data_IF_493320930259
#
_entry.id   IF_493320930259
#
_cell.length_a   1.000
_cell.length_b   1.000
_cell.length_c   1.000
_cell.angle_alpha   90.00
_cell.angle_beta   90.00
_cell.angle_gamma   90.00
#
_symmetry.space_group_name_H-M   'P 1'
#
loop_
_entity.id
_entity.type
_entity.pdbx_description
1 polymer ?
#
# COMPACT_ATOMS: atom_id res chain seq x y z
N UNK A 1 -12.41 -31.24 53.24
CA UNK A 1 -11.74 -32.39 52.03
C UNK A 1 -12.19 -33.41 51.18
N UNK A 2 -13.77 -33.99 51.93
CA UNK A 2 -13.98 -34.91 51.19
C UNK A 2 -15.30 -34.34 50.23
N UNK A 3 -15.88 -33.17 50.74
CA UNK A 3 -16.13 -32.48 49.41
C UNK A 3 -15.71 -32.34 47.73
N UNK A 4 -14.39 -31.61 47.96
CA UNK A 4 -13.47 -31.37 46.96
C UNK A 4 -13.49 -33.16 46.08
N UNK A 5 -13.15 -34.00 46.89
CA UNK A 5 -13.14 -35.56 46.19
C UNK A 5 -14.33 -36.05 45.70
N UNK A 6 -15.75 -35.91 46.23
CA UNK A 6 -16.71 -35.96 45.21
C UNK A 6 -17.17 -35.31 44.30
N UNK A 7 -16.86 -34.22 44.08
CA UNK A 7 -16.38 -33.03 42.73
C UNK A 7 -15.75 -33.70 42.14
N UNK A 8 -15.17 -34.10 42.43
CA UNK A 8 -13.65 -34.56 41.27
C UNK A 8 -13.84 -36.19 40.55
N UNK A 9 -14.61 -37.31 41.33
CA UNK A 9 -15.30 -37.97 41.34
C UNK A 9 -16.30 -37.64 39.65
N UNK A 10 -17.36 -36.84 40.03
CA UNK A 10 -18.48 -36.74 39.31
C UNK A 10 -18.14 -35.94 38.13
N UNK A 11 -17.10 -35.04 38.22
CA UNK A 11 -16.54 -34.69 36.69
C UNK A 11 -14.70 -35.02 36.63
N UNK A 12 -14.79 -35.93 35.89
CA UNK A 12 -13.26 -36.62 35.58
C UNK A 12 -12.57 -35.81 34.61
N UNK A 13 -11.56 -34.60 34.83
CA UNK A 13 -10.43 -34.25 34.10
C UNK A 13 -9.72 -35.13 33.01
N UNK A 14 -10.25 -34.39 31.69
CA UNK A 14 -10.10 -35.07 30.65
C UNK A 14 -8.35 -35.30 30.27
N UNK A 15 -7.51 -34.66 31.74
CA UNK A 15 -5.96 -35.65 31.26
C UNK A 15 -6.14 -36.79 32.25
N UNK A 16 -6.57 -37.48 33.02
CA UNK A 16 -6.77 -38.31 33.92
C UNK A 16 -7.14 -39.53 32.76
N UNK A 17 -8.21 -39.89 31.91
CA UNK A 17 -9.14 -40.35 30.59
C UNK A 17 -8.01 -40.87 29.69
N UNK A 18 -6.92 -40.47 29.43
CA UNK A 18 -5.80 -40.77 28.81
C UNK A 18 -4.72 -42.05 28.89
N UNK A 19 -4.82 -42.51 30.13
CA UNK A 19 -3.51 -43.26 30.87
C UNK A 19 -3.74 -45.10 30.52
N UNK A 20 -4.78 -45.39 29.98
CA UNK A 20 -5.73 -46.61 29.36
C UNK A 20 -5.70 -46.42 28.06
N UNK A 21 -4.52 -46.64 26.87
CA UNK A 21 -4.45 -46.67 25.89
C UNK A 21 -2.96 -47.37 26.09
N UNK A 22 -3.18 -48.66 25.46
CA UNK A 22 -1.97 -49.66 25.53
C UNK A 22 -0.89 -48.51 25.01
N UNK A 23 0.55 -48.58 25.17
CA UNK A 23 1.67 -48.27 24.99
C UNK A 23 1.89 -49.18 23.45
N UNK A 24 1.02 -48.81 22.75
CA UNK A 24 1.28 -49.45 20.95
C UNK A 24 2.75 -49.17 21.03
N UNK A 25 3.45 -50.19 20.89
CA UNK A 25 4.99 -49.80 20.37
C UNK A 25 5.09 -49.29 18.82
N UNK A 26 3.88 -48.88 17.92
CA UNK A 26 4.17 -48.81 16.57
C UNK A 26 3.68 -47.74 16.99
N UNK A 27 3.18 -46.72 17.93
CA UNK A 27 2.86 -45.05 18.28
C UNK A 27 4.02 -44.86 18.13
N UNK A 28 4.77 -45.58 19.73
CA UNK A 28 5.96 -44.83 20.44
C UNK A 28 6.73 -44.50 19.05
N UNK A 29 7.30 -45.61 18.13
CA UNK A 29 8.18 -45.31 17.24
C UNK A 29 7.82 -44.55 16.09
N UNK A 30 6.46 -44.02 15.81
CA UNK A 30 6.53 -43.18 14.47
C UNK A 30 6.48 -41.75 15.76
N UNK A 31 6.17 -41.33 17.71
CA UNK A 31 6.63 -40.70 17.69
C UNK A 31 7.95 -39.83 18.15
N UNK A 32 8.86 -41.45 18.06
CA UNK A 32 10.50 -40.71 18.13
C UNK A 32 11.12 -40.71 16.80
N UNK A 33 10.80 -41.22 16.01
CA UNK A 33 11.27 -41.02 14.23
C UNK A 33 10.57 -39.42 14.40
N UNK A 34 9.65 -38.67 14.87
CA UNK A 34 8.53 -37.47 14.59
C UNK A 34 9.57 -36.40 14.99
N UNK A 35 10.03 -36.93 16.60
CA UNK A 35 10.76 -35.89 17.36
C UNK A 35 12.44 -35.65 16.89
N UNK A 36 12.63 -36.96 16.52
CA UNK A 36 14.07 -36.55 15.98
C UNK A 36 14.42 -35.96 14.57
N UNK A 37 13.39 -36.12 13.92
CA UNK A 37 13.50 -35.51 12.37
C UNK A 37 13.17 -33.66 12.93
N UNK A 38 12.03 -33.59 14.00
CA UNK A 38 12.20 -32.16 14.28
C UNK A 38 12.78 -31.56 15.11
N UNK A 39 13.55 -32.23 15.72
CA UNK A 39 14.86 -31.32 16.53
C UNK A 39 16.29 -31.02 15.75
N UNK A 40 16.33 -32.13 14.64
CA UNK A 40 17.57 -32.05 13.09
C UNK A 40 16.39 -30.70 12.31
N UNK A 41 15.33 -30.46 12.05
CA UNK A 41 14.71 -29.20 11.62
C UNK A 41 14.99 -27.76 12.42
N UNK A 42 15.17 -28.17 13.40
CA UNK A 42 14.86 -26.85 14.45
C UNK A 42 16.68 -26.27 14.67
N UNK A 43 17.81 -27.37 14.72
CA UNK A 43 19.02 -26.96 14.54
C UNK A 43 19.61 -26.66 13.06
N UNK A 44 19.02 -27.28 12.02
CA UNK A 44 19.11 -26.22 10.87
C UNK A 44 18.18 -25.13 10.62
N UNK A 45 17.38 -24.55 11.45
CA UNK A 45 16.78 -23.29 11.26
C UNK A 45 17.32 -22.63 11.79
N UNK A 46 18.13 -23.03 13.31
CA UNK A 46 19.08 -22.17 13.82
C UNK A 46 20.43 -22.06 13.28
N UNK A 47 20.75 -22.77 12.64
CA UNK A 47 22.44 -22.88 11.78
C UNK A 47 21.78 -21.78 10.82
N UNK A 48 20.64 -21.50 10.12
CA UNK A 48 19.96 -21.05 8.68
C UNK A 48 20.21 -19.56 9.62
N UNK A 49 19.45 -19.24 10.60
CA UNK A 49 19.19 -18.03 11.32
C UNK A 49 20.39 -17.71 11.68
N UNK A 50 21.34 -18.25 11.73
CA UNK A 50 23.01 -17.71 12.94
C UNK A 50 23.96 -17.23 11.51
N UNK A 51 24.01 -18.27 10.65
CA UNK A 51 24.42 -17.68 8.72
C UNK A 51 23.88 -16.13 8.22
N UNK A 52 22.30 -16.44 8.55
CA UNK A 52 21.69 -15.30 7.74
C UNK A 52 21.91 -13.95 8.64
N UNK A 53 21.95 -14.43 10.14
CA UNK A 53 22.39 -13.04 11.17
C UNK A 53 23.58 -12.31 10.91
N UNK A 54 25.07 -13.06 10.58
CA UNK A 54 26.60 -12.90 10.46
C UNK A 54 26.60 -12.32 8.93
N UNK A 55 25.72 -13.51 8.00
CA UNK A 55 25.84 -12.46 6.33
C UNK A 55 25.08 -10.83 6.25
N UNK A 56 23.81 -10.37 7.13
CA UNK A 56 23.27 -9.52 7.34
C UNK A 56 24.35 -8.45 8.04
N UNK A 57 24.75 -8.82 8.66
CA UNK A 57 25.78 -7.92 9.40
C UNK A 57 26.62 -7.61 8.98
N UNK A 58 27.72 -8.73 8.05
CA UNK A 58 28.79 -8.33 7.16
C UNK A 58 28.51 -7.70 6.01
N UNK A 59 27.70 -8.00 5.42
CA UNK A 59 26.71 -6.80 4.31
C UNK A 59 26.40 -5.68 4.83
N UNK A 60 26.12 -5.35 5.86
CA UNK A 60 26.18 -3.75 7.06
C UNK A 60 27.04 -2.66 6.50
N UNK A 61 28.22 -3.79 7.24
CA UNK A 61 29.62 -3.48 7.55
C UNK A 61 30.13 -2.88 6.43
N UNK A 62 29.74 -3.70 5.26
CA UNK A 62 30.42 -3.01 4.08
C UNK A 62 29.76 -2.10 3.19
N UNK A 63 28.25 -2.09 3.42
CA UNK A 63 27.65 -0.68 2.74
C UNK A 63 28.60 0.31 3.69
N UNK A 64 28.30 0.31 4.78
CA UNK A 64 28.61 1.56 5.71
C UNK A 64 30.25 1.96 5.50
N UNK A 65 30.94 0.84 5.42
CA UNK A 65 32.47 1.29 4.86
C UNK A 65 32.53 1.82 3.65
N UNK A 66 31.58 1.30 2.42
CA UNK A 66 31.91 2.13 0.94
C UNK A 66 30.92 3.71 1.16
N UNK A 67 29.56 3.49 1.73
CA UNK A 67 28.74 5.00 1.52
C UNK A 67 29.70 6.01 2.12
N UNK A 68 29.97 5.83 3.32
CA UNK A 68 30.24 7.28 3.76
C UNK A 68 32.09 7.57 3.54
N UNK A 69 32.44 6.99 2.61
CA UNK A 69 33.86 7.36 1.44
C UNK A 69 33.91 8.10 0.44
N UNK A 70 32.97 7.42 -0.34
CA UNK A 70 32.95 7.93 -1.89
C UNK A 70 31.61 8.74 -2.00
N UNK A 71 30.59 8.97 -1.25
CA UNK A 71 29.85 10.09 -1.42
C UNK A 71 30.51 11.07 -0.90
N UNK A 72 30.44 11.12 0.27
CA UNK A 72 31.11 12.38 0.92
C UNK A 72 32.14 13.30 -0.04
N UNK A 73 33.42 12.63 -0.24
CA UNK A 73 34.28 13.26 -1.36
C UNK A 73 33.54 13.69 -2.46
N UNK A 74 32.63 13.09 -3.27
CA UNK A 74 32.10 13.06 -5.04
C UNK A 74 31.62 14.52 -4.52
N UNK A 75 30.69 14.68 -3.51
CA UNK A 75 29.62 15.65 -2.75
C UNK A 75 30.37 16.76 -2.96
N UNK A 76 31.35 16.89 -2.20
CA UNK A 76 32.00 18.18 -2.20
C UNK A 76 32.59 18.37 -3.25
N UNK A 77 32.93 17.79 -4.61
CA UNK A 77 33.38 18.36 -5.29
C UNK A 77 32.25 18.67 -6.49
N UNK A 78 31.55 18.58 -6.37
CA UNK A 78 30.26 19.03 -6.86
C UNK A 78 29.63 20.29 -6.56
N UNK A 79 30.28 20.46 -5.29
CA UNK A 79 29.99 21.60 -4.16
C UNK A 79 31.10 22.83 -4.59
N UNK A 80 32.29 22.63 -4.89
CA UNK A 80 33.34 23.18 -5.30
C UNK A 80 33.39 23.42 -6.37
N UNK A 81 33.08 23.11 -7.68
CA UNK A 81 32.68 23.38 -8.89
C UNK A 81 31.43 24.43 -9.20
N UNK A 82 30.50 23.99 -8.97
CA UNK A 82 29.46 24.82 -8.69
C UNK A 82 29.37 26.68 -7.84
N UNK A 83 30.26 26.52 -7.45
CA UNK A 83 30.83 27.71 -6.44
C UNK A 83 31.67 28.27 -7.06
N UNK A 84 32.91 27.65 -7.55
CA UNK A 84 33.84 28.73 -8.72
C UNK A 84 32.90 28.92 -10.15
N UNK A 85 31.80 27.99 -10.63
CA UNK A 85 31.27 28.28 -11.57
C UNK A 85 30.36 29.63 -11.43
N UNK A 86 29.32 29.75 -10.31
CA UNK A 86 29.00 30.98 -9.52
C UNK A 86 29.52 32.50 -9.96
N UNK A 87 31.26 32.41 -9.56
CA UNK A 87 32.40 33.11 -9.13
C UNK A 87 32.51 33.55 -10.70
N UNK A 88 33.15 33.24 -11.32
CA UNK A 88 33.12 32.97 -12.79
C UNK A 88 31.89 34.10 -13.67
N UNK A 89 31.08 33.40 -13.43
CA UNK A 89 29.59 33.99 -13.82
C UNK A 89 29.71 35.50 -13.28
N UNK A 90 29.53 35.74 -12.06
CA UNK A 90 29.38 37.20 -11.30
C UNK A 90 30.75 38.04 -11.79
N UNK A 91 31.97 37.08 -12.10
CA UNK A 91 33.00 37.70 -12.66
C UNK A 91 32.49 38.56 -14.26
N UNK A 92 32.09 37.76 -15.28
CA UNK A 92 31.56 37.91 -16.56
C UNK A 92 30.63 38.87 -16.46
N UNK A 93 29.54 38.60 -15.79
CA UNK A 93 28.54 39.48 -15.96
C UNK A 93 28.79 40.94 -15.28
N UNK A 94 30.13 41.13 -14.01
CA UNK A 94 30.84 42.84 -13.57
C UNK A 94 31.64 43.30 -14.56
N UNK A 95 32.13 42.02 -15.79
CA UNK A 95 32.56 42.91 -16.75
C UNK A 95 31.69 43.30 -18.08
N UNK A 96 30.55 42.22 -18.57
CA UNK A 96 29.67 43.10 -19.34
C UNK A 96 28.77 44.09 -19.20
N UNK A 97 28.66 44.26 -17.33
CA UNK A 97 28.24 45.84 -17.05
C UNK A 97 28.93 46.62 -17.76
N UNK A 98 28.32 47.54 -18.80
CA UNK A 98 28.61 48.84 -19.83
C UNK A 98 28.79 49.84 -19.00
N UNK A 99 30.06 50.46 -18.23
CA UNK A 99 30.43 51.95 -18.19
C UNK A 99 28.98 52.66 -18.56
N UNK A 100 28.59 53.23 -18.21
CA UNK A 100 27.42 54.12 -18.53
C UNK A 100 27.61 54.92 -19.61
N UNK A 101 26.87 55.09 -20.59
CA UNK A 101 27.37 55.65 -21.66
C UNK A 101 25.86 56.76 -21.35
N UNK A 102 25.42 57.57 -21.18
CA UNK A 102 24.16 58.47 -21.08
C UNK A 102 23.55 58.49 -22.26
N UNK A 103 22.76 57.83 -22.86
CA UNK A 103 21.94 58.23 -23.82
C UNK A 103 20.51 58.80 -23.51
N UNK A 104 20.18 60.16 -23.79
CA UNK A 104 19.14 61.24 -23.41
C UNK A 104 18.22 60.57 -24.26
N UNK A 105 16.97 59.57 -24.16
CA UNK A 105 15.65 59.75 -24.86
C UNK A 105 14.71 60.63 -24.65
N UNK A 106 14.59 61.73 -25.37
CA UNK A 106 13.68 62.60 -25.55
C UNK A 106 12.10 62.05 -25.65
N UNK A 107 10.90 62.48 -24.91
CA UNK A 107 9.77 62.59 -24.37
C UNK A 107 9.07 63.03 -26.00
N UNK A 108 8.08 62.39 -26.52
CA UNK A 108 7.31 63.00 -27.09
C UNK A 108 5.93 62.36 -26.73
N UNK A 109 4.84 62.31 -25.84
CA UNK A 109 3.82 62.59 -25.75
C UNK A 109 2.68 62.80 -26.76
N UNK A 110 1.95 61.40 -27.25
CA UNK A 110 0.86 61.76 -28.19
C UNK A 110 -0.13 60.90 -27.45
N UNK A 111 -1.13 61.88 -26.73
CA UNK A 111 -2.50 61.58 -26.26
C UNK A 111 -3.59 61.24 -27.34
N UNK A 112 -3.52 59.88 -27.47
CA UNK A 112 -5.02 59.03 -28.38
C UNK A 112 -5.83 58.16 -27.40
N UNK A 113 -6.11 58.64 -26.39
CA UNK A 113 -7.26 57.33 -25.60
C UNK A 113 -8.05 56.65 -27.35
N UNK A 114 -7.74 55.45 -27.06
CA UNK A 114 -8.74 54.09 -27.61
C UNK A 114 -8.64 52.71 -26.83
N UNK A 115 -9.81 52.45 -25.44
CA UNK A 115 -9.36 51.53 -25.00
C UNK A 115 -9.69 50.49 -25.64
N UNK A 116 -9.27 49.89 -26.35
CA UNK A 116 -8.97 48.50 -27.02
C UNK A 116 -8.38 47.53 -26.12
N UNK A 117 -8.87 46.64 -25.54
CA UNK A 117 -8.30 45.37 -25.29
C UNK A 117 -6.99 44.66 -25.55
N UNK A 118 -6.13 45.79 -25.98
CA UNK A 118 -4.87 45.05 -26.15
C UNK A 118 -4.05 43.63 -25.60
N UNK A 119 -4.48 42.55 -26.54
CA UNK A 119 -4.05 41.31 -26.39
C UNK A 119 -2.62 41.25 -26.57
N UNK A 120 -2.16 40.86 -25.61
CA UNK A 120 -0.59 41.09 -25.11
C UNK A 120 -0.35 39.75 -26.19
N UNK A 121 0.15 39.95 -27.74
CA UNK A 121 1.03 39.20 -28.21
C UNK A 121 2.03 38.79 -27.76
N UNK A 122 2.12 37.41 -27.05
CA UNK A 122 3.02 36.90 -26.67
C UNK A 122 4.18 36.70 -27.56
N UNK A 123 5.46 37.69 -27.67
CA UNK A 123 6.54 37.22 -28.81
C UNK A 123 6.79 36.09 -28.99
N UNK A 124 6.64 36.25 -30.15
CA UNK A 124 7.70 34.45 -30.56
C UNK A 124 8.93 34.36 -30.07
N UNK A 125 9.36 33.52 -29.48
CA UNK A 125 10.84 33.27 -29.19
C UNK A 125 11.30 32.67 -30.18
N UNK A 126 11.80 32.66 -31.01
CA UNK A 126 12.85 31.57 -31.94
C UNK A 126 13.57 31.29 -31.10
N UNK A 127 13.35 30.26 -31.04
CA UNK A 127 14.22 28.71 -30.06
C UNK A 127 14.98 28.18 -31.71
N UNK A 128 16.47 28.17 -31.86
CA UNK A 128 17.36 27.61 -32.15
C UNK A 128 16.70 25.82 -32.37
N UNK A 129 17.13 25.34 -33.54
CA UNK A 129 16.92 23.99 -34.07
C UNK A 129 17.34 22.56 -32.96
N UNK A 130 18.90 23.39 -32.70
CA UNK A 130 19.60 22.68 -31.23
C UNK A 130 18.82 22.74 -29.87
N UNK A 131 17.86 23.91 -29.31
CA UNK A 131 17.01 23.95 -28.10
C UNK A 131 15.97 23.53 -28.17
N UNK A 132 15.39 22.90 -29.36
CA UNK A 132 13.97 21.95 -29.33
C UNK A 132 14.23 20.68 -28.89
N UNK A 133 13.49 20.24 -27.72
CA UNK A 133 13.33 19.23 -27.78
C UNK A 133 12.55 18.62 -28.51
N UNK A 134 12.98 17.51 -29.15
CA UNK A 134 11.60 16.27 -30.01
C UNK A 134 10.66 15.73 -29.43
N UNK A 135 9.87 15.36 -29.88
CA UNK A 135 9.15 14.26 -29.20
C UNK A 135 9.60 13.51 -28.82
N UNK A 136 10.84 12.54 -29.44
CA UNK A 136 11.06 11.67 -29.18
C UNK A 136 11.86 11.70 -27.80
N UNK A 137 12.75 12.88 -27.84
CA UNK A 137 13.77 12.84 -26.49
C UNK A 137 12.79 13.20 -25.15
N UNK A 138 11.39 14.44 -25.39
CA UNK A 138 10.62 14.32 -24.49
C UNK A 138 10.17 12.99 -23.76
N UNK A 139 9.92 12.20 -24.43
CA UNK A 139 9.23 10.69 -24.42
C UNK A 139 9.88 9.82 -23.51
N UNK A 140 11.44 10.19 -24.19
CA UNK A 140 12.63 9.42 -23.54
C UNK A 140 12.82 9.93 -22.19
N UNK A 141 12.98 11.31 -22.03
CA UNK A 141 13.14 11.76 -20.77
C UNK A 141 11.67 11.32 -19.68
N UNK A 142 10.70 11.07 -20.20
CA UNK A 142 9.32 10.85 -18.79
C UNK A 142 9.79 9.30 -18.86
N UNK A 143 10.22 8.25 -19.85
CA UNK A 143 10.30 6.71 -19.37
C UNK A 143 11.51 6.64 -18.23
N UNK A 144 12.79 7.76 -18.45
CA UNK A 144 13.96 8.05 -17.53
C UNK A 144 13.41 7.99 -15.97
N UNK A 145 12.29 9.08 -15.95
CA UNK A 145 11.83 9.92 -15.25
C UNK A 145 11.29 8.67 -14.46
N UNK A 146 9.83 7.90 -14.78
CA UNK A 146 9.75 6.79 -14.85
C UNK A 146 10.54 5.61 -13.98
N UNK A 147 11.01 5.55 -14.86
CA UNK A 147 12.13 4.16 -13.73
C UNK A 147 12.96 5.01 -12.90
N UNK A 148 13.48 5.98 -12.60
CA UNK A 148 13.76 6.70 -11.44
C UNK A 148 13.19 7.02 -10.29
N UNK A 149 11.40 7.67 -10.51
CA UNK A 149 9.93 7.52 -9.61
C UNK A 149 9.75 6.24 -9.10
N UNK A 150 9.91 4.91 -9.63
CA UNK A 150 9.16 3.75 -9.84
C UNK A 150 10.39 3.25 -8.50
N UNK A 151 11.85 3.21 -8.86
CA UNK A 151 13.37 3.13 -7.73
C UNK A 151 13.02 3.80 -6.23
N UNK A 152 12.95 5.07 -6.45
CA UNK A 152 12.70 5.83 -5.02
C UNK A 152 10.83 5.65 -4.41
N UNK A 153 10.13 5.33 -5.18
CA UNK A 153 8.91 4.76 -4.59
C UNK A 153 9.09 3.36 -3.70
N UNK A 154 10.02 2.92 -4.46
CA UNK A 154 10.18 1.39 -3.85
C UNK A 154 11.06 1.50 -2.49
N UNK A 155 12.26 2.55 -2.84
CA UNK A 155 13.34 2.33 -1.35
C UNK A 155 12.20 2.93 -0.22
N UNK A 156 11.79 4.46 -1.12
CA UNK A 156 10.57 5.09 0.39
C UNK A 156 9.81 3.96 0.92
N UNK A 157 8.82 2.91 -0.05
CA UNK A 157 8.43 2.13 0.91
C UNK A 157 9.10 1.28 2.10
N UNK A 158 10.53 1.10 1.66
CA UNK A 158 11.04 0.24 2.28
C UNK A 158 11.47 0.83 3.77
N UNK A 159 11.69 2.29 3.21
CA UNK A 159 12.31 3.03 4.72
C UNK A 159 11.00 3.23 4.99
N UNK A 160 10.15 3.73 4.86
CA UNK A 160 8.61 3.55 5.78
C UNK A 160 8.23 1.94 6.73
N UNK A 161 8.47 1.27 5.79
CA UNK A 161 8.17 -0.34 6.59
C UNK A 161 9.78 -0.63 7.68
N UNK A 162 10.44 -0.13 7.43
CA UNK A 162 11.41 -0.26 8.26
C UNK A 162 11.41 1.37 9.30
N UNK A 163 11.16 2.28 9.31
CA UNK A 163 10.78 3.20 10.18
C UNK A 163 9.54 2.60 10.89
N UNK A 164 8.38 1.77 10.31
CA UNK A 164 7.48 1.18 11.46
C UNK A 164 7.51 0.62 12.02
N UNK A 165 8.67 -0.58 11.62
CA UNK A 165 9.62 -1.59 12.32
C UNK A 165 10.36 -0.81 13.60
N UNK A 166 11.26 -0.21 13.38
CA UNK A 166 11.94 0.34 14.01
C UNK A 166 11.02 1.42 15.35
N UNK A 167 10.12 1.81 14.96
CA UNK A 167 9.13 2.45 16.46
C UNK A 167 8.94 2.03 17.41
N UNK A 168 8.81 2.58 18.52
CA UNK A 168 7.75 1.79 19.69
C UNK A 168 6.35 1.92 19.65
N UNK A 169 5.75 0.96 20.41
CA UNK A 169 4.39 0.90 20.42
C UNK A 169 3.60 1.98 20.33
N UNK A 170 4.28 2.64 21.59
CA UNK A 170 3.48 4.48 21.38
C UNK A 170 3.69 5.16 21.03
N UNK A 171 4.66 5.01 20.15
CA UNK A 171 4.67 5.70 18.67
C UNK A 171 4.30 5.45 17.50
N UNK A 172 3.98 4.78 17.48
CA UNK A 172 2.73 3.82 16.75
C UNK A 172 1.75 4.39 16.62
N UNK A 173 0.86 4.21 17.77
CA UNK A 173 -0.70 4.79 18.36
C UNK A 173 -0.69 6.13 17.85
N UNK A 174 0.46 7.09 18.36
CA UNK A 174 0.14 8.21 17.75
C UNK A 174 0.93 8.59 16.34
N UNK A 175 1.23 7.67 16.08
CA UNK A 175 1.44 7.86 14.43
C UNK A 175 0.13 7.28 13.83
N UNK A 176 -0.85 6.53 14.14
CA UNK A 176 -1.92 5.99 13.78
C UNK A 176 -2.82 7.19 14.06
N UNK A 177 -2.90 7.82 15.16
CA UNK A 177 -3.34 8.92 15.65
C UNK A 177 -3.89 10.04 14.29
N UNK A 178 -2.70 10.40 14.57
CA UNK A 178 -1.98 11.22 13.52
C UNK A 178 -2.22 11.29 11.98
N UNK A 179 -1.94 9.73 11.76
CA UNK A 179 -2.34 9.17 10.15
C UNK A 179 -3.45 8.34 10.38
N UNK A 180 -4.94 8.60 10.77
CA UNK A 180 -6.14 7.91 10.41
C UNK A 180 -6.47 7.25 9.05
N UNK A 181 -6.43 5.93 9.02
CA UNK A 181 -6.70 5.12 8.12
C UNK A 181 -7.71 5.67 7.27
N UNK A 182 -7.96 6.06 6.16
CA UNK A 182 -8.72 6.04 5.12
C UNK A 182 -10.01 5.15 5.32
N UNK A 183 -11.73 6.27 5.68
CA UNK A 183 -12.13 5.57 6.22
C UNK A 183 -13.11 4.10 5.14
N UNK A 184 -13.22 3.33 5.36
CA UNK A 184 -13.41 2.53 4.11
C UNK A 184 -14.69 2.65 3.48
N UNK A 185 -15.55 2.76 2.14
CA UNK A 185 -16.60 2.68 1.92
C UNK A 185 -17.62 2.64 2.66
N UNK A 186 -18.77 3.39 3.10
CA UNK A 186 -19.61 2.81 3.75
C UNK A 186 -20.46 1.20 3.03
N UNK A 187 -20.48 0.07 3.94
CA UNK A 187 -21.50 -0.97 3.09
C UNK A 187 -22.97 -0.32 2.95
N UNK A 188 -23.72 -0.48 1.59
CA UNK A 188 -25.28 -0.51 1.45
C UNK A 188 -25.76 -1.08 2.36
N UNK A 189 -26.48 -1.35 2.13
CA UNK A 189 -27.38 -1.75 3.58
C UNK A 189 -28.40 -2.82 2.14
N UNK A 190 -28.20 -3.81 2.15
CA UNK A 190 -28.60 -5.11 1.15
C UNK A 190 -30.80 -5.40 1.77
N UNK A 191 -31.24 -5.27 0.90
CA UNK A 191 -32.61 -5.81 1.10
C UNK A 191 -32.87 -6.99 1.79
N UNK A 192 -33.60 -7.73 2.58
CA UNK A 192 -34.22 -9.23 2.97
C UNK A 192 -33.90 -10.14 2.18
N UNK A 193 -32.84 -11.09 1.87
CA UNK A 193 -33.36 -12.36 1.01
C UNK A 193 -32.59 -11.70 -0.44
N UNK A 194 -32.36 -10.59 -1.01
CA UNK A 194 -31.69 -9.59 -1.88
C UNK A 194 -30.60 -10.91 -2.14
N UNK A 195 -30.07 -10.98 -3.22
CA UNK A 195 -29.10 -12.09 -3.93
C UNK A 195 -27.56 -11.17 -4.50
N UNK A 196 -27.04 -11.84 -3.65
CA UNK A 196 -25.50 -11.11 -3.52
C UNK A 196 -24.56 -11.39 -4.88
N UNK A 197 -24.26 -10.33 -5.31
CA UNK A 197 -23.45 -10.65 -6.85
C UNK A 197 -21.98 -10.09 -6.47
N UNK A 198 -21.21 -11.31 -6.45
CA UNK A 198 -19.71 -11.06 -6.25
C UNK A 198 -19.28 -10.70 -7.44
N UNK A 199 -18.26 -8.74 -7.15
CA UNK A 199 -17.84 -8.17 -8.35
C UNK A 199 -16.73 -8.65 -8.96
N UNK A 200 -16.31 -10.00 -8.23
CA UNK A 200 -14.97 -10.68 -8.62
C UNK A 200 -13.96 -10.19 -8.18
N UNK A 201 -12.70 -11.10 -8.27
CA UNK A 201 -11.37 -10.34 -7.65
C UNK A 201 -10.54 -9.86 -8.31
N UNK A 202 -10.62 -9.89 -9.81
CA UNK A 202 -9.80 -9.36 -10.79
C UNK A 202 -10.08 -7.79 -11.09
N UNK A 203 -9.43 -7.07 -11.99
CA UNK A 203 -9.72 -6.05 -12.48
C UNK A 203 -10.73 -4.87 -11.35
N UNK A 204 -10.62 -4.85 -10.26
CA UNK A 204 -11.51 -3.88 -9.53
C UNK A 204 -10.28 -2.86 -9.24
N UNK A 205 -9.17 -2.88 -8.87
CA UNK A 205 -8.52 -1.93 -9.24
C UNK A 205 -7.57 -1.59 -9.74
N UNK A 206 -7.39 -0.26 -9.91
CA UNK A 206 -6.05 -0.18 -10.70
C UNK A 206 -4.99 -1.23 -10.82
N UNK A 207 -4.05 -1.43 -11.75
CA UNK A 207 -3.40 -2.46 -12.20
C UNK A 207 -1.85 -1.85 -11.31
N UNK A 208 -1.73 -2.58 -10.32
CA UNK A 208 0.10 -2.40 -9.76
C UNK A 208 0.78 -2.25 -10.65
N UNK A 209 0.85 -2.48 -12.46
CA UNK A 209 1.39 -2.80 -13.52
C UNK A 209 2.15 -1.04 -13.52
N UNK A 210 3.21 -0.32 -13.31
CA UNK A 210 3.69 0.81 -14.20
C UNK A 210 3.51 1.00 -15.46
N UNK A 211 3.78 -0.12 -16.25
CA UNK A 211 3.99 -0.03 -17.59
C UNK A 211 2.76 -0.32 -18.45
N UNK A 212 2.19 -0.96 -18.01
CA UNK A 212 0.40 -1.34 -19.14
C UNK A 212 -0.76 -2.46 -18.30
N UNK A 213 -1.35 -1.68 -17.75
CA UNK A 213 -2.81 -2.18 -17.95
C UNK A 213 -3.70 -0.64 -18.19
N UNK A 214 -4.70 -0.67 -18.73
CA UNK A 214 -6.08 0.39 -19.03
C UNK A 214 -6.20 0.44 -17.63
N UNK A 215 -6.53 1.52 -17.33
CA UNK A 215 -7.04 2.09 -15.75
C UNK A 215 -8.13 1.36 -15.51
N UNK A 216 -8.61 1.16 -14.49
CA UNK A 216 -9.86 0.43 -14.00
C UNK A 216 -10.69 1.38 -14.76
N UNK A 217 -11.77 0.41 -15.33
CA UNK A 217 -12.65 1.06 -15.81
C UNK A 217 -14.26 1.43 -15.19
N UNK A 218 -14.68 2.33 -15.84
CA UNK A 218 -15.53 2.90 -14.45
C UNK A 218 -16.35 2.07 -14.36
N UNK A 219 -16.56 0.92 -14.82
CA UNK A 219 -17.76 -0.38 -14.49
C UNK A 219 -17.46 -0.90 -13.69
N UNK A 220 -16.67 -1.07 -12.85
CA UNK A 220 -16.06 -1.64 -11.91
C UNK A 220 -16.64 -0.85 -10.25
N UNK A 221 -16.53 1.09 -10.87
CA UNK A 221 -16.72 1.45 -9.37
C UNK A 221 -17.78 1.52 -9.58
N UNK A 222 -19.02 1.33 -10.59
CA UNK A 222 -20.65 1.04 -10.31
C UNK A 222 -20.97 0.30 -8.68
N UNK A 223 -22.11 0.85 -8.72
CA UNK A 223 -23.42 0.42 -7.48
C UNK A 223 -23.47 -1.39 -8.07
N UNK A 224 -23.10 -2.41 -7.52
CA UNK A 224 -23.69 -3.72 -7.88
C UNK A 224 -24.13 -4.28 -6.47
N UNK A 225 -24.80 -2.66 -5.27
CA UNK A 225 -25.45 -3.41 -4.35
C UNK A 225 -27.08 -3.16 -4.47
N UNK A 226 -27.02 -2.66 -5.40
CA UNK A 226 -28.53 -2.44 -5.62
C UNK A 226 -29.64 -3.52 -6.30
N UNK A 227 -30.61 -3.46 -5.68
CA UNK A 227 -31.40 -4.81 -5.95
C UNK A 227 -32.27 -5.28 -7.01
N UNK A 228 -31.80 -5.68 -7.88
CA UNK A 228 -32.10 -6.60 -9.33
C UNK A 228 -32.93 -7.53 -9.69
N UNK A 229 -33.71 -7.10 -10.35
CA UNK A 229 -35.42 -8.38 -11.03
C UNK A 229 -36.07 -8.36 -9.46
N UNK A 230 -36.28 -9.32 -9.15
CA UNK A 230 -37.74 -9.60 -8.25
C UNK A 230 -37.19 -9.48 -6.48
N UNK A 231 -36.03 -8.75 -6.61
CA UNK A 231 -35.45 -8.42 -5.11
C UNK A 231 -35.84 -6.44 -5.25
N UNK A 232 -36.11 -6.64 -5.71
CA UNK A 232 -37.03 -4.94 -5.87
C UNK A 232 -38.17 -5.10 -4.77
N UNK A 233 -38.17 -6.32 -4.68
CA UNK A 233 -39.94 -6.12 -3.71
C UNK A 233 -39.51 -6.63 -2.28
N UNK A 234 -40.24 -5.71 -1.17
CA UNK A 234 -40.02 -6.13 0.17
C UNK A 234 -40.29 -7.52 0.36
N UNK A 235 -39.44 -8.43 0.76
CA UNK A 235 -39.73 -9.59 0.76
C UNK A 235 -40.18 -9.85 2.37
N UNK A 236 -40.00 -9.05 3.17
CA UNK A 236 -40.10 -8.64 4.50
C UNK A 236 -42.09 -9.42 4.86
N UNK A 237 -42.22 -8.28 4.06
CA UNK A 237 -43.92 -8.42 4.32
C UNK A 237 -45.01 -9.95 3.53
N UNK A 238 -43.90 -10.81 3.18
CA UNK A 238 -44.26 -12.18 2.30
C UNK A 238 -44.71 -12.99 3.78
N UNK A 239 -45.71 -14.03 4.07
CA UNK A 239 -45.67 -15.12 5.16
C UNK A 239 -44.40 -15.94 4.96
N UNK A 240 -44.14 -15.60 6.44
CA UNK A 240 -42.80 -16.70 6.78
C UNK A 240 -42.50 -18.31 5.44
N UNK A 241 -43.42 -18.77 5.21
CA UNK A 241 -43.39 -19.91 4.69
C UNK A 241 -42.38 -19.23 3.38
N UNK A 242 -43.19 -18.64 2.66
CA UNK A 242 -42.55 -17.53 1.68
C UNK A 242 -41.45 -16.83 1.47
N UNK A 243 -41.02 -16.70 2.70
CA UNK A 243 -39.53 -15.83 3.22
C UNK A 243 -38.66 -16.57 2.69
N UNK A 244 -38.72 -17.41 1.60
CA UNK A 244 -36.78 -18.31 0.89
C UNK A 244 -36.53 -17.47 0.28
N UNK A 245 -35.13 -17.69 -0.23
CA UNK A 245 -34.93 -17.30 -1.43
C UNK A 245 -35.17 -18.46 -2.83
N UNK A 246 -35.58 -19.53 -2.64
CA UNK A 246 -36.01 -20.44 -3.84
C UNK A 246 -37.75 -20.99 -3.65
N UNK A 247 -38.69 -20.08 -3.06
CA UNK A 247 -40.03 -20.54 -2.67
C UNK A 247 -40.36 -22.26 -4.38
N UNK A 248 -40.58 -22.76 -3.86
CA UNK A 248 -41.15 -23.81 -4.96
C UNK A 248 -40.69 -24.48 -5.54
N UNK A 249 -39.17 -24.65 -5.67
CA UNK A 249 -37.77 -25.29 -6.27
C UNK A 249 -37.89 -26.56 -5.11
N UNK A 250 -37.78 -27.80 -6.09
CA UNK A 250 -36.99 -28.83 -5.07
C UNK A 250 -35.37 -28.54 -4.77
N UNK A 251 -35.06 -29.55 -3.78
CA UNK A 251 -33.76 -29.50 -3.24
C UNK A 251 -33.43 -28.47 -2.28
N UNK A 252 -34.16 -27.75 -1.85
CA UNK A 252 -34.41 -26.34 -0.76
C UNK A 252 -33.67 -27.02 0.38
N UNK A 253 -32.63 -26.57 1.12
CA UNK A 253 -32.31 -26.19 2.42
C UNK A 253 -33.29 -26.18 3.36
N UNK A 254 -32.84 -27.04 4.58
CA UNK A 254 -33.84 -26.23 6.07
C UNK A 254 -33.20 -25.27 6.36
N UNK A 255 -32.09 -25.04 5.89
CA UNK A 255 -31.77 -23.42 6.50
C UNK A 255 -32.28 -22.52 5.83
N UNK A 256 -32.80 -21.41 6.45
CA UNK A 256 -33.16 -20.33 5.52
C UNK A 256 -32.01 -19.02 5.08
N UNK A 257 -31.88 -18.02 6.33
CA UNK A 257 -31.06 -17.29 6.32
C UNK A 257 -30.05 -17.21 7.60
N UNK A 258 -29.23 -16.04 7.23
CA UNK A 258 -28.17 -16.53 8.13
C UNK A 258 -28.36 -15.84 9.28
N UNK A 259 -29.22 -15.08 9.28
CA UNK A 259 -29.99 -14.00 10.80
C UNK A 259 -30.85 -14.81 11.42
N UNK A 260 -31.37 -15.77 10.92
CA UNK A 260 -32.25 -17.06 11.34
C UNK A 260 -32.04 -17.98 12.07
N UNK A 261 -30.27 -17.95 12.07
CA UNK A 261 -29.59 -19.57 12.36
C UNK A 261 -28.41 -19.06 13.23
N UNK A 262 -28.49 -17.96 13.47
CA UNK A 262 -27.40 -16.71 13.89
C UNK A 262 -27.76 -17.22 15.20
N UNK A 263 -26.76 -17.90 16.25
CA UNK A 263 -26.73 -18.13 17.43
C UNK A 263 -25.79 -17.48 17.91
N UNK A 264 -25.44 -16.30 17.66
CA UNK A 264 -24.74 -15.63 18.45
C UNK A 264 -25.23 -14.44 19.23
N UNK A 265 -24.78 -14.74 20.55
CA UNK A 265 -25.73 -14.09 21.81
C UNK A 265 -24.77 -12.64 21.84
N UNK A 266 -25.39 -11.24 20.82
CA UNK A 266 -24.77 -10.36 21.32
C UNK A 266 -24.44 -9.54 22.62
N UNK A 267 -24.96 -9.94 23.71
CA UNK A 267 -25.44 -9.62 24.87
C UNK A 267 -24.38 -10.15 26.03
N UNK A 268 -23.31 -10.82 25.58
CA UNK A 268 -22.29 -11.34 26.58
C UNK A 268 -21.31 -10.61 26.35
N UNK A 269 -20.85 -9.97 27.70
CA UNK A 269 -19.87 -9.08 27.22
C UNK A 269 -18.47 -9.49 26.96
#
# INVERSE_FOLDING_TARGET
MEKVAEVKKAFPSHEETYFMRNDDARLRRLTDNRIDNLEEVREDHRRIRQAEIVSTIGDKRRREEGLDSEDEDAFEERRRSIRERLFQRQQEEAALMPEEEEEEESEYETDSEEETARIAMVKLVFVPKSGRDTIAEHREIVRIKRDRDDREARLKEKEEIERVRNMTEEERREWERKNPKPSGKSKKQWMFLQKYYHKGSFFLSDPDDPVGTAKADYIYTRDFSAPTGNDKMDKTVMPIVMQVKYFGRSGRTKWTHLVNEDTTDWNNP
#
